data_IF_613788830468
#
_entry.id   IF_613788830468
#
_cell.length_a   1.000
_cell.length_b   1.000
_cell.length_c   1.000
_cell.angle_alpha   90.00
_cell.angle_beta   90.00
_cell.angle_gamma   90.00
#
_symmetry.space_group_name_H-M   'P 1'
#
loop_
_entity.id
_entity.type
_entity.pdbx_description
1 polymer ?
#
# COMPACT_ATOMS: atom_id res chain seq x y z
N UNK A 1 -28.63 -1.77 -6.28
CA UNK A 1 -27.24 -1.25 -6.19
C UNK A 1 -26.85 -2.06 -5.34
N UNK A 2 -25.48 -3.13 -4.93
CA UNK A 2 -25.11 -3.37 -3.46
C UNK A 2 -24.40 -2.57 -2.97
N UNK A 3 -24.58 -2.40 -1.84
CA UNK A 3 -23.46 -1.69 -0.74
C UNK A 3 -22.55 -2.27 -0.11
N UNK A 4 -21.23 -1.51 0.04
CA UNK A 4 -20.10 -2.06 0.64
C UNK A 4 -20.19 -2.80 2.25
N UNK A 5 -20.30 -3.69 2.63
CA UNK A 5 -19.94 -3.94 3.81
C UNK A 5 -19.46 -2.94 5.02
N UNK A 6 -19.88 -2.96 6.30
CA UNK A 6 -19.07 -2.36 7.43
C UNK A 6 -17.78 -2.63 7.31
N UNK A 7 -17.54 -3.76 7.36
CA UNK A 7 -16.12 -4.40 7.58
C UNK A 7 -15.33 -4.10 6.23
N UNK A 8 -15.69 -3.62 4.86
CA UNK A 8 -15.40 -3.41 3.28
C UNK A 8 -14.99 -1.93 3.84
N UNK A 9 -15.60 -1.45 4.28
CA UNK A 9 -15.65 0.38 4.52
C UNK A 9 -14.69 0.54 5.53
N UNK A 10 -14.37 -0.55 6.53
CA UNK A 10 -13.34 -0.20 8.25
C UNK A 10 -12.04 0.04 7.64
N UNK A 11 -11.57 -1.33 6.52
CA UNK A 11 -10.45 -1.56 5.26
C UNK A 11 -10.61 -0.64 4.19
N UNK A 12 -11.22 -0.09 3.93
CA UNK A 12 -10.89 0.91 3.03
C UNK A 12 -10.30 2.59 3.95
N UNK A 13 -11.08 2.60 4.71
CA UNK A 13 -10.59 3.92 5.47
C UNK A 13 -9.00 3.72 6.68
N UNK A 14 -8.54 2.33 6.48
CA UNK A 14 -7.61 1.41 7.25
C UNK A 14 -6.30 1.78 6.05
N UNK A 15 -6.80 1.34 4.84
CA UNK A 15 -5.76 1.52 3.53
C UNK A 15 -5.40 2.92 3.37
N UNK A 16 -6.45 3.42 3.47
CA UNK A 16 -6.41 5.06 3.65
C UNK A 16 -5.95 5.73 4.31
N UNK A 17 -5.70 5.75 5.78
CA UNK A 17 -4.56 5.73 6.54
C UNK A 17 -3.44 5.79 6.26
N UNK A 18 -3.02 4.84 6.50
CA UNK A 18 -1.85 3.95 6.11
C UNK A 18 -1.33 4.32 4.63
N UNK A 19 -1.65 4.46 3.62
CA UNK A 19 -1.68 5.43 2.55
C UNK A 19 -1.17 6.75 2.33
N UNK A 20 -1.71 7.53 3.51
CA UNK A 20 -1.34 9.15 3.77
C UNK A 20 -0.15 9.15 4.79
N UNK A 21 0.18 8.72 5.51
CA UNK A 21 1.64 8.26 6.66
C UNK A 21 2.22 7.81 5.39
N UNK A 22 2.39 6.40 4.59
CA UNK A 22 3.41 6.46 4.44
C UNK A 22 3.89 7.34 2.86
N UNK A 23 2.46 7.54 2.29
CA UNK A 23 2.38 8.70 1.20
C UNK A 23 3.24 10.16 1.69
N UNK A 24 3.20 10.32 2.65
CA UNK A 24 3.54 11.63 3.53
C UNK A 24 4.97 11.84 3.70
N UNK A 25 4.99 10.27 4.01
CA UNK A 25 6.76 10.00 4.73
C UNK A 25 7.94 10.19 3.07
N UNK A 26 7.04 9.29 2.31
CA UNK A 26 7.97 9.05 0.97
C UNK A 26 7.54 10.69 0.10
N UNK A 27 6.82 11.15 0.35
CA UNK A 27 6.15 12.77 -1.05
C UNK A 27 6.73 13.82 -0.16
N UNK A 28 6.83 14.12 1.01
CA UNK A 28 7.84 15.38 1.92
C UNK A 28 8.49 15.62 2.63
N UNK A 29 8.66 14.18 3.14
CA UNK A 29 10.10 13.98 3.92
C UNK A 29 11.17 12.87 3.64
N UNK A 30 11.33 12.20 1.81
CA UNK A 30 11.91 11.21 1.63
C UNK A 30 13.20 11.20 2.05
N UNK A 31 13.85 12.36 2.10
CA UNK A 31 15.43 12.68 2.62
C UNK A 31 15.68 11.76 4.08
N UNK A 32 14.92 12.50 4.78
CA UNK A 32 14.92 11.40 6.30
C UNK A 32 14.60 10.04 6.21
N UNK A 33 13.57 9.70 5.68
CA UNK A 33 13.62 8.44 5.56
C UNK A 33 14.11 7.65 4.71
N UNK A 34 14.93 7.89 3.81
CA UNK A 34 16.35 7.34 2.99
C UNK A 34 17.31 7.62 4.24
N UNK A 35 17.71 8.44 4.64
CA UNK A 35 18.75 8.20 5.70
C UNK A 35 18.45 7.17 7.02
N UNK A 36 17.48 6.78 7.37
CA UNK A 36 16.58 6.10 8.41
C UNK A 36 16.63 4.52 8.01
N UNK A 37 16.18 4.11 6.91
CA UNK A 37 16.40 3.00 5.86
C UNK A 37 17.38 2.35 5.76
N UNK A 38 18.55 3.39 5.28
CA UNK A 38 20.25 3.32 4.90
C UNK A 38 20.48 2.87 3.72
N UNK A 39 19.43 3.53 2.52
CA UNK A 39 19.09 3.18 1.31
C UNK A 39 20.16 3.15 0.30
N UNK A 40 20.68 2.04 -0.62
CA UNK A 40 21.68 1.79 -1.51
C UNK A 40 21.67 2.26 -2.02
N UNK A 41 20.31 3.21 -2.44
CA UNK A 41 20.65 3.83 -3.93
C UNK A 41 19.83 4.75 -4.03
N UNK A 42 20.41 6.03 -3.00
CA UNK A 42 19.11 7.02 -3.26
C UNK A 42 18.50 7.96 -4.33
N UNK A 43 17.39 7.65 -4.48
CA UNK A 43 16.55 9.00 -6.03
C UNK A 43 15.24 9.43 -5.12
N UNK A 44 15.80 10.38 -4.81
CA UNK A 44 14.48 11.55 -4.16
C UNK A 44 13.16 11.19 -5.07
N UNK A 45 13.78 11.71 -5.95
CA UNK A 45 12.43 11.45 -7.73
C UNK A 45 11.89 10.12 -7.57
N UNK A 46 12.32 9.24 -7.84
CA UNK A 46 11.78 8.20 -7.39
C UNK A 46 10.77 7.44 -6.08
N UNK A 47 11.75 8.03 -4.91
CA UNK A 47 10.64 7.87 -3.61
C UNK A 47 9.65 8.91 -3.50
N UNK A 48 9.69 9.93 -4.50
CA UNK A 48 8.38 11.34 -4.28
C UNK A 48 6.98 10.43 -5.07
N UNK A 49 7.85 9.97 -6.13
CA UNK A 49 6.96 9.29 -7.33
C UNK A 49 6.15 8.05 -6.64
N UNK A 50 6.88 7.00 -5.61
CA UNK A 50 5.97 6.07 -4.98
C UNK A 50 5.41 6.80 -4.19
N UNK A 51 5.27 7.87 -3.46
CA UNK A 51 4.89 8.78 -2.07
C UNK A 51 3.31 9.01 -2.83
N UNK A 52 3.87 9.30 -4.48
CA UNK A 52 2.36 9.81 -4.91
C UNK A 52 1.73 8.67 -5.24
N UNK A 53 1.75 7.76 -5.77
CA UNK A 53 1.48 6.41 -5.99
C UNK A 53 0.66 5.82 -4.69
N UNK A 54 0.97 5.99 -3.85
CA UNK A 54 0.49 5.33 -2.47
C UNK A 54 -0.63 6.41 -2.05
N UNK A 55 -0.04 7.69 -2.08
CA UNK A 55 -1.51 9.10 -2.11
C UNK A 55 -2.24 8.47 -2.73
N UNK A 56 -2.38 8.47 -3.79
CA UNK A 56 -3.68 8.10 -4.84
C UNK A 56 -4.22 7.19 -4.47
N UNK A 57 -3.41 6.14 -3.95
CA UNK A 57 -4.13 4.66 -3.70
C UNK A 57 -5.04 5.39 -2.26
N UNK A 58 -4.51 5.99 -1.37
CA UNK A 58 -5.30 6.50 -0.37
C UNK A 58 -6.42 7.10 -0.62
N UNK A 59 -6.25 8.77 -1.41
CA UNK A 59 -7.69 9.28 -2.25
C UNK A 59 -8.69 8.06 -2.77
N UNK A 60 -8.09 7.09 -3.54
CA UNK A 60 -9.02 6.10 -4.07
C UNK A 60 -10.14 5.14 -2.99
N UNK A 61 -9.40 4.95 -1.85
CA UNK A 61 -9.85 4.68 -1.12
C UNK A 61 -10.45 4.94 -0.55
N UNK A 62 -11.13 6.82 0.18
CA UNK A 62 -11.87 7.13 0.69
C UNK A 62 -12.63 7.49 -0.47
N UNK A 63 -12.56 7.43 -1.82
CA UNK A 63 -13.65 7.57 -2.63
C UNK A 63 -14.80 6.65 -2.78
N UNK A 64 -13.89 5.69 -2.28
CA UNK A 64 -14.68 4.30 -2.64
C UNK A 64 -15.43 3.86 -1.66
N UNK A 65 -15.18 4.43 -0.16
CA UNK A 65 -15.38 4.48 0.84
C UNK A 65 -16.78 5.36 1.17
N UNK A 66 -17.11 6.57 0.44
CA UNK A 66 -17.55 7.56 0.37
C UNK A 66 -18.91 7.01 -0.44
N UNK A 67 -18.97 6.63 -1.83
CA UNK A 67 -19.48 6.16 -2.62
C UNK A 67 -20.09 5.30 -1.94
N UNK A 68 -19.87 4.07 -1.18
CA UNK A 68 -20.35 2.99 -0.63
C UNK A 68 -20.96 1.97 -1.42
N UNK A 69 -20.96 2.21 -3.11
CA UNK A 69 -21.49 1.17 -3.60
C UNK A 69 -20.31 -0.10 -4.27
N UNK A 70 -20.79 -0.89 -3.97
CA UNK A 70 -19.91 -2.49 -4.63
C UNK A 70 -19.23 -1.85 -5.82
N UNK A 71 -19.84 -2.02 -6.62
CA UNK A 71 -18.84 -1.86 -8.11
C UNK A 71 -18.08 -0.93 -8.19
N UNK A 72 -18.44 0.26 -7.30
CA UNK A 72 -17.11 1.84 -7.52
C UNK A 72 -15.90 0.73 -6.36
N UNK A 73 -16.01 0.31 -5.42
CA UNK A 73 -15.31 -0.04 -4.31
C UNK A 73 -14.47 -1.49 -4.56
N UNK A 74 -15.07 -2.44 -4.86
CA UNK A 74 -14.51 -3.63 -6.51
C UNK A 74 -13.66 -3.55 -6.85
N UNK A 75 -13.54 -2.40 -8.11
CA UNK A 75 -12.88 -1.71 -8.81
C UNK A 75 -11.33 -1.37 -7.95
N UNK A 76 -11.89 -0.54 -6.74
CA UNK A 76 -10.87 0.20 -5.87
C UNK A 76 -9.93 -0.89 -4.88
N UNK A 77 -10.69 -1.79 -4.91
CA UNK A 77 -9.99 -2.84 -3.83
C UNK A 77 -9.07 -3.97 -4.72
N UNK A 78 -9.45 -4.29 -5.99
CA UNK A 78 -8.89 -4.68 -6.65
C UNK A 78 -7.37 -4.06 -7.41
N UNK A 79 -7.25 -2.97 -8.02
CA UNK A 79 -6.89 -1.97 -7.85
C UNK A 79 -5.42 -1.93 -6.74
N UNK A 80 -5.79 -1.68 -5.68
CA UNK A 80 -4.97 -1.59 -4.39
C UNK A 80 -4.61 -3.31 -4.38
N UNK A 81 -4.87 -4.70 -3.94
CA UNK A 81 -4.52 -5.53 -4.51
C UNK A 81 -3.65 -6.09 -5.58
N UNK A 82 -4.07 -5.46 -6.51
CA UNK A 82 -2.74 -5.62 -7.79
C UNK A 82 -1.79 -5.09 -7.43
N UNK A 83 -1.62 -3.38 -6.81
CA UNK A 83 -0.55 -2.86 -6.63
C UNK A 83 0.36 -3.21 -5.32
N UNK A 84 -0.13 -3.96 -4.15
CA UNK A 84 0.69 -4.25 -2.78
C UNK A 84 0.83 -5.49 -3.62
N UNK A 85 0.67 -6.79 -4.33
CA UNK A 85 1.26 -7.65 -4.60
C UNK A 85 2.21 -7.28 -5.36
N UNK A 86 2.62 -6.40 -6.95
CA UNK A 86 3.35 -6.10 -7.53
C UNK A 86 4.66 -5.71 -6.48
N UNK A 87 3.98 -4.76 -5.23
CA UNK A 87 5.12 -3.94 -4.19
C UNK A 87 6.09 -5.11 -3.77
N UNK A 88 5.37 -5.93 -3.33
CA UNK A 88 5.99 -7.53 -2.84
C UNK A 88 6.39 -7.96 -3.59
N UNK A 89 6.18 -8.85 -4.67
CA UNK A 89 7.07 -9.41 -5.76
C UNK A 89 8.62 -8.75 -5.84
N UNK A 90 8.24 -7.04 -6.20
CA UNK A 90 9.24 -6.29 -6.46
C UNK A 90 10.43 -6.27 -5.10
N UNK A 91 9.71 -5.75 -3.90
CA UNK A 91 10.73 -6.31 -2.78
C UNK A 91 11.22 -7.68 -2.05
N UNK A 92 10.55 -8.34 -2.38
CA UNK A 92 11.15 -10.10 -2.65
C UNK A 92 12.26 -10.35 -3.75
N UNK A 93 12.05 -9.69 -5.05
CA UNK A 93 13.27 -9.96 -5.94
C UNK A 93 14.20 -9.38 -5.28
N UNK A 94 14.26 -7.96 -5.21
CA UNK A 94 15.24 -7.02 -4.92
C UNK A 94 16.51 -7.30 -3.63
N UNK A 95 16.18 -8.46 -2.89
CA UNK A 95 17.11 -9.33 -2.34
C UNK A 95 17.96 -10.27 -3.36
N UNK A 96 17.42 -10.52 -4.55
CA UNK A 96 18.63 -11.39 -5.32
C UNK A 96 19.92 -10.44 -6.22
N UNK A 97 19.01 -9.30 -6.08
CA UNK A 97 20.53 -8.28 -6.46
C UNK A 97 20.92 -7.14 -6.20
N UNK A 98 20.30 -6.59 -4.96
CA UNK A 98 20.43 -5.29 -4.31
C UNK A 98 21.59 -5.65 -3.10
N UNK A 99 22.76 -5.34 -2.92
CA UNK A 99 23.33 -5.40 -2.15
C UNK A 99 22.88 -4.03 -1.38
N UNK A 100 22.78 -4.51 0.70
CA UNK A 100 22.46 -3.79 1.29
C UNK A 100 22.91 -4.24 3.00
N UNK A 101 22.77 -2.81 3.63
CA UNK A 101 22.71 -2.96 4.86
C UNK A 101 21.92 -3.83 5.56
N UNK A 102 22.23 -4.35 7.25
CA UNK A 102 21.34 -4.60 8.06
C UNK A 102 20.32 -3.65 8.77
N UNK A 103 20.21 -2.77 8.27
CA UNK A 103 19.19 -1.64 8.64
C UNK A 103 18.76 -1.93 7.23
N UNK A 104 18.90 -1.31 6.54
CA UNK A 104 18.24 -1.57 5.38
C UNK A 104 16.85 -3.09 4.61
N UNK A 105 18.12 -3.78 5.19
CA UNK A 105 17.36 -5.59 5.04
C UNK A 105 15.85 -5.78 5.72
N UNK A 106 16.51 -4.99 6.81
CA UNK A 106 15.42 -4.94 8.27
C UNK A 106 13.87 -3.85 7.84
N UNK A 107 14.34 -2.89 7.04
CA UNK A 107 13.49 -2.00 6.68
C UNK A 107 12.55 -2.69 5.50
N UNK A 108 13.31 -3.41 4.86
CA UNK A 108 12.62 -3.76 3.32
C UNK A 108 11.80 -5.46 3.55
N UNK A 109 11.74 -6.23 5.25
CA UNK A 109 11.45 -7.07 5.29
C UNK A 109 10.15 -6.25 6.35
N UNK A 110 10.38 -5.38 6.59
CA UNK A 110 9.17 -4.39 7.80
C UNK A 110 7.78 -3.89 6.54
N UNK A 111 8.41 -3.67 5.55
CA UNK A 111 7.46 -2.94 4.26
C UNK A 111 6.84 -4.18 3.37
N UNK A 112 7.53 -5.67 3.57
CA UNK A 112 7.38 -6.81 2.45
C UNK A 112 6.08 -7.32 3.91
N UNK A 113 5.90 -7.35 5.00
CA UNK A 113 5.50 -7.92 6.29
C UNK A 113 3.72 -6.97 6.04
N UNK A 114 4.30 -5.60 5.94
CA UNK A 114 3.11 -4.81 6.06
C UNK A 114 2.27 -4.97 4.66
N UNK A 115 3.14 -4.43 3.55
CA UNK A 115 2.25 -5.02 2.61
C UNK A 115 1.23 -6.28 2.31
N UNK A 116 1.97 -7.70 3.23
CA UNK A 116 1.25 -8.86 2.73
C UNK A 116 -0.04 -9.04 3.72
N UNK A 117 0.17 -7.83 4.79
CA UNK A 117 -0.46 -8.29 5.81
C UNK A 117 -2.03 -7.08 5.67
N UNK A 118 -1.61 -5.95 4.68
CA UNK A 118 -2.74 -5.14 3.83
C UNK A 118 -3.12 -5.90 2.64
N UNK A 119 -2.61 -6.67 1.65
CA UNK A 119 -3.00 -7.51 0.75
C UNK A 119 -3.99 -8.58 1.44
N UNK A 120 -3.63 -9.29 2.39
CA UNK A 120 -4.49 -10.16 3.18
C UNK A 120 -5.89 -9.67 3.51
N UNK A 121 -5.70 -9.04 4.30
CA UNK A 121 -6.63 -8.21 4.84
C UNK A 121 -8.19 -7.46 3.49
N UNK A 122 -7.42 -6.95 2.55
CA UNK A 122 -8.27 -6.93 1.27
C UNK A 122 -8.63 -8.01 0.52
N UNK A 123 -8.05 -8.98 0.68
CA UNK A 123 -8.46 -10.34 -0.28
C UNK A 123 -9.37 -10.69 0.72
N UNK A 124 -9.16 -10.65 1.88
CA UNK A 124 -10.04 -12.03 2.79
C UNK A 124 -11.68 -10.85 2.93
N UNK A 125 -11.57 -9.56 3.13
CA UNK A 125 -12.91 -8.88 3.23
C UNK A 125 -13.45 -8.96 1.33
N UNK A 126 -12.60 -8.51 0.50
CA UNK A 126 -13.30 -9.24 -0.97
C UNK A 126 -13.99 -9.58 -1.39
N UNK A 127 -13.17 -11.31 -0.62
CA UNK A 127 -13.76 -12.45 -0.89
C UNK A 127 -15.39 -12.63 0.07
N UNK A 128 -14.91 -12.21 1.39
CA UNK A 128 -16.45 -12.40 2.17
C UNK A 128 -17.80 -11.38 1.35
N UNK A 129 -17.23 -10.59 1.05
CA UNK A 129 -18.07 -9.35 0.57
C UNK A 129 -18.72 -10.06 -1.03
N UNK A 130 -18.22 -10.86 -1.74
CA UNK A 130 -18.26 -11.24 -3.10
C UNK A 130 -19.63 -12.76 -2.64
N UNK A 131 -19.22 -13.29 -1.76
CA UNK A 131 -20.19 -13.94 -1.11
C UNK A 131 -21.62 -14.27 -0.81
N UNK A 132 -21.24 -12.76 -0.25
CA UNK A 132 -22.75 -12.35 0.52
C UNK A 132 -23.49 -11.94 -0.09
#
# INVERSE_FOLDING_TARGET
MTELSKELKIVLIINGIAAFIYGFLFLVIPEIYYDLSDEPYPNVHLQRLWGGTITLLGIFALIAWKRGEWETGKIMVELAMGWLLLVCILSLASFAYVKRSPTNIASTWSDVIVTLIFFLMDLYFYLKQKKG
#
